data_IF_915651401831
#
_entry.id   IF_915651401831
#
_cell.length_a   1.000
_cell.length_b   1.000
_cell.length_c   1.000
_cell.angle_alpha   90.00
_cell.angle_beta   90.00
_cell.angle_gamma   90.00
#
_symmetry.space_group_name_H-M   'P 1'
#
loop_
_entity.id
_entity.type
_entity.pdbx_description
1 polymer ?
#
# COMPACT_ATOMS: atom_id res chain seq x y z
N UNK A 1 -21.50 31.49 -52.06
CA UNK A 1 -19.95 31.31 -51.98
C UNK A 1 -19.75 31.04 -50.38
N UNK A 2 -19.57 29.60 -50.22
CA UNK A 2 -19.29 29.59 -48.88
C UNK A 2 -20.09 27.47 -48.97
N UNK A 3 -19.43 26.81 -49.06
CA UNK A 3 -19.45 25.47 -48.74
C UNK A 3 -19.29 24.70 -47.48
N UNK A 4 -20.12 23.72 -46.93
CA UNK A 4 -20.38 23.52 -45.93
C UNK A 4 -19.31 21.73 -45.86
N UNK A 5 -18.64 22.05 -44.97
CA UNK A 5 -17.71 21.35 -45.00
C UNK A 5 -18.17 20.02 -44.14
N UNK A 6 -17.91 18.51 -44.96
CA UNK A 6 -18.28 17.13 -44.71
C UNK A 6 -17.58 16.98 -43.85
N UNK A 7 -18.01 16.31 -42.30
CA UNK A 7 -17.61 15.28 -41.86
C UNK A 7 -16.69 13.85 -42.29
N UNK A 8 -15.50 13.65 -42.14
CA UNK A 8 -15.25 12.28 -42.57
C UNK A 8 -15.37 11.23 -41.03
N UNK A 9 -16.00 9.95 -41.49
CA UNK A 9 -15.81 9.23 -40.37
C UNK A 9 -14.29 8.02 -40.35
N UNK A 10 -14.47 8.15 -38.92
CA UNK A 10 -13.29 7.51 -38.53
C UNK A 10 -13.12 5.90 -39.04
N UNK A 11 -12.11 5.74 -39.42
CA UNK A 11 -11.95 3.77 -40.16
C UNK A 11 -12.25 2.84 -39.13
N UNK A 12 -12.70 2.09 -39.19
CA UNK A 12 -13.50 0.60 -38.71
C UNK A 12 -11.88 -0.09 -38.30
N UNK A 13 -11.31 -0.49 -37.37
CA UNK A 13 -10.45 -1.37 -36.76
C UNK A 13 -10.85 -3.23 -37.20
N UNK A 14 -10.50 -4.03 -38.42
CA UNK A 14 -10.86 -5.24 -38.14
C UNK A 14 -10.38 -6.01 -37.04
N UNK A 15 -10.93 -7.02 -36.55
CA UNK A 15 -9.94 -7.54 -35.20
C UNK A 15 -8.91 -8.74 -35.79
N UNK A 16 -7.94 -8.49 -35.80
CA UNK A 16 -7.04 -9.78 -36.00
C UNK A 16 -7.24 -11.03 -34.66
N UNK A 17 -7.57 -12.03 -35.46
CA UNK A 17 -7.70 -13.43 -34.68
C UNK A 17 -6.21 -13.71 -33.91
N UNK A 18 -6.02 -13.21 -32.93
CA UNK A 18 -4.99 -13.75 -32.22
C UNK A 18 -4.89 -15.28 -31.94
N UNK A 19 -3.83 -15.81 -32.37
CA UNK A 19 -3.68 -17.15 -31.60
C UNK A 19 -2.93 -17.63 -30.38
N UNK A 20 -3.92 -18.24 -30.01
CA UNK A 20 -3.70 -18.94 -28.98
C UNK A 20 -2.03 -19.63 -28.43
N UNK A 21 -1.44 -19.27 -28.34
CA UNK A 21 0.27 -19.95 -27.98
C UNK A 21 0.46 -20.17 -26.50
N UNK A 22 -0.03 -18.92 -25.91
CA UNK A 22 0.35 -19.26 -24.17
C UNK A 22 0.13 -20.52 -22.95
N UNK A 23 0.11 -21.47 -23.89
CA UNK A 23 -0.22 -22.82 -23.35
C UNK A 23 0.57 -24.11 -22.78
N UNK A 24 1.64 -23.67 -23.09
CA UNK A 24 2.95 -23.97 -22.81
C UNK A 24 4.46 -23.37 -22.17
N UNK A 25 4.63 -24.02 -21.29
CA UNK A 25 6.27 -23.33 -20.69
C UNK A 25 7.43 -23.91 -21.45
N UNK A 26 7.87 -23.07 -22.16
CA UNK A 26 9.50 -23.62 -22.92
C UNK A 26 10.31 -23.97 -22.09
N UNK A 27 10.74 -25.39 -22.10
CA UNK A 27 11.56 -25.97 -22.23
C UNK A 27 12.93 -25.20 -22.99
N UNK A 28 14.51 -25.62 -22.56
CA UNK A 28 15.64 -25.03 -22.96
C UNK A 28 15.53 -26.40 -24.31
N UNK A 29 16.28 -25.92 -25.51
CA UNK A 29 16.16 -26.95 -26.37
C UNK A 29 17.01 -28.37 -26.73
N UNK A 30 17.52 -28.75 -25.25
CA UNK A 30 18.77 -29.48 -25.02
C UNK A 30 18.47 -30.78 -24.25
N UNK A 31 17.18 -30.79 -24.05
CA UNK A 31 16.64 -32.30 -23.13
C UNK A 31 15.88 -32.57 -24.07
N UNK A 32 16.74 -34.33 -24.30
CA UNK A 32 16.29 -35.25 -25.40
C UNK A 32 15.37 -35.59 -24.05
N UNK A 33 13.95 -36.50 -24.41
CA UNK A 33 12.82 -37.21 -24.06
C UNK A 33 13.62 -38.98 -24.14
N UNK A 34 13.85 -39.51 -23.22
CA UNK A 34 13.80 -41.39 -23.35
C UNK A 34 12.64 -41.72 -23.27
N UNK A 35 12.09 -42.39 -24.10
CA UNK A 35 10.78 -43.02 -24.55
C UNK A 35 10.59 -44.38 -24.13
N UNK A 36 9.63 -44.69 -24.07
CA UNK A 36 7.81 -45.52 -24.04
C UNK A 36 8.18 -46.57 -22.64
N UNK A 37 7.47 -46.47 -21.72
CA UNK A 37 6.37 -47.80 -21.18
C UNK A 37 4.71 -47.22 -20.86
N UNK A 38 4.32 -46.96 -21.79
CA UNK A 38 2.70 -47.41 -21.96
C UNK A 38 2.83 -49.26 -21.82
N UNK A 39 1.23 -49.52 -21.18
CA UNK A 39 0.68 -50.23 -20.65
C UNK A 39 0.87 -51.08 -19.58
N UNK A 40 -0.18 -51.53 -18.40
CA UNK A 40 -0.74 -52.39 -17.65
C UNK A 40 -0.17 -52.20 -15.95
N UNK A 41 -0.88 -51.41 -15.46
CA UNK A 41 -1.95 -51.71 -14.79
C UNK A 41 -2.78 -50.87 -13.74
N UNK A 42 -4.43 -50.68 -14.30
CA UNK A 42 -5.47 -50.47 -13.75
C UNK A 42 -5.01 -50.03 -12.26
N UNK A 43 -5.01 -49.08 -11.41
CA UNK A 43 -5.61 -48.98 -9.90
C UNK A 43 -5.75 -47.39 -9.75
N UNK A 44 -7.18 -47.11 -10.36
CA UNK A 44 -8.15 -46.02 -9.92
C UNK A 44 -7.42 -44.71 -8.71
N UNK A 45 -6.57 -43.82 -9.46
CA UNK A 45 -6.73 -42.80 -9.37
C UNK A 45 -7.05 -41.42 -9.79
N UNK A 46 -8.35 -41.04 -8.91
CA UNK A 46 -9.34 -39.85 -9.45
C UNK A 46 -8.46 -38.74 -9.17
N UNK A 47 -7.72 -38.12 -10.39
CA UNK A 47 -7.77 -36.66 -10.48
C UNK A 47 -8.72 -36.32 -10.62
N UNK A 48 -9.50 -35.67 -10.42
CA UNK A 48 -10.35 -34.46 -9.82
C UNK A 48 -9.95 -33.20 -11.46
N UNK A 49 -10.15 -33.79 -12.28
CA UNK A 49 -9.80 -32.34 -13.05
C UNK A 49 -10.96 -30.88 -12.22
N UNK A 50 -10.47 -30.32 -12.06
CA UNK A 50 -11.22 -29.07 -11.73
C UNK A 50 -11.32 -28.58 -13.28
N UNK A 51 -12.19 -28.08 -13.22
CA UNK A 51 -12.93 -27.79 -14.33
C UNK A 51 -12.46 -26.21 -14.37
N UNK A 52 -11.54 -25.42 -15.53
CA UNK A 52 -11.26 -23.99 -15.75
C UNK A 52 -11.95 -22.57 -15.42
N UNK A 53 -13.27 -23.28 -15.91
CA UNK A 53 -14.68 -21.97 -15.85
C UNK A 53 -15.10 -22.08 -14.47
N UNK A 54 -14.82 -22.55 -12.87
CA UNK A 54 -14.98 -22.84 -12.00
C UNK A 54 -14.11 -21.48 -10.91
N UNK A 55 -13.27 -21.10 -11.28
CA UNK A 55 -12.68 -19.99 -10.72
C UNK A 55 -13.35 -18.58 -10.68
N UNK A 56 -14.93 -19.04 -10.99
CA UNK A 56 -15.69 -17.74 -11.03
C UNK A 56 -16.28 -17.46 -9.35
N UNK A 57 -16.31 -18.51 -8.11
CA UNK A 57 -16.33 -17.85 -6.91
C UNK A 57 -15.45 -19.21 -5.93
N UNK A 58 -14.21 -18.63 -5.41
CA UNK A 58 -13.94 -19.52 -4.84
C UNK A 58 -14.33 -18.76 -3.37
N UNK A 59 -15.26 -20.11 -2.89
CA UNK A 59 -15.80 -19.91 -1.89
C UNK A 59 -14.41 -19.68 -0.48
N UNK A 60 -14.54 -18.34 -0.36
CA UNK A 60 -13.29 -18.18 0.91
C UNK A 60 -12.97 -18.44 2.24
N UNK A 61 -12.77 -20.40 2.31
CA UNK A 61 -12.74 -21.03 3.11
C UNK A 61 -12.47 -20.15 4.37
N UNK A 62 -13.19 -20.12 5.39
CA UNK A 62 -13.27 -19.19 6.92
C UNK A 62 -12.89 -20.74 7.90
N UNK A 63 -11.55 -20.31 8.29
CA UNK A 63 -11.09 -21.63 9.13
C UNK A 63 -11.57 -20.45 10.63
N UNK A 64 -11.45 -21.60 11.70
CA UNK A 64 -10.99 -21.03 13.32
C UNK A 64 -10.09 -21.45 13.68
N UNK A 65 -9.70 -21.08 14.94
CA UNK A 65 -8.48 -21.01 15.46
C UNK A 65 -8.62 -23.15 16.22
N UNK A 66 -7.63 -23.65 16.36
CA UNK A 66 -7.89 -25.41 16.06
C UNK A 66 -8.64 -26.16 15.34
N UNK A 67 -8.95 -25.92 14.17
CA UNK A 67 -8.93 -25.93 12.69
C UNK A 67 -8.98 -26.86 12.25
N UNK A 68 -8.71 -28.18 11.83
CA UNK A 68 -7.60 -28.86 10.58
C UNK A 68 -7.87 -28.61 9.22
N UNK A 69 -6.67 -27.73 8.82
CA UNK A 69 -6.68 -27.41 7.13
C UNK A 69 -6.31 -27.92 6.20
N UNK A 70 -5.07 -28.67 6.38
CA UNK A 70 -4.76 -29.54 5.88
C UNK A 70 -3.80 -30.92 6.02
N UNK A 71 -3.22 -31.95 5.52
CA UNK A 71 -2.24 -32.73 5.51
C UNK A 71 -0.57 -32.15 5.41
N UNK A 72 -0.03 -32.60 6.40
CA UNK A 72 1.75 -31.82 6.43
C UNK A 72 2.83 -32.46 5.29
N UNK A 73 2.15 -33.82 5.05
CA UNK A 73 2.85 -34.25 3.77
C UNK A 73 2.75 -33.86 2.99
N UNK A 74 2.36 -32.79 2.23
CA UNK A 74 1.69 -32.63 1.13
C UNK A 74 2.06 -31.03 1.14
N UNK A 75 1.73 -30.01 1.85
CA UNK A 75 1.63 -28.73 2.26
C UNK A 75 2.43 -28.20 3.26
N UNK A 76 3.74 -27.48 2.64
CA UNK A 76 4.24 -26.35 3.80
C UNK A 76 3.72 -25.41 4.75
N UNK A 77 4.17 -25.28 6.08
CA UNK A 77 2.80 -24.60 6.76
C UNK A 77 3.81 -23.21 6.53
N UNK A 78 2.85 -22.11 6.19
CA UNK A 78 2.66 -20.77 6.48
C UNK A 78 2.30 -20.12 7.98
N UNK A 79 2.10 -18.66 7.76
CA UNK A 79 1.76 -17.76 8.68
C UNK A 79 0.42 -17.59 9.45
N UNK A 80 0.07 -18.14 10.32
CA UNK A 80 -1.55 -18.39 10.67
C UNK A 80 -1.52 -20.15 11.16
N UNK A 81 -1.07 -20.63 11.01
CA UNK A 81 -0.81 -21.99 10.82
C UNK A 81 0.26 -22.83 12.12
N UNK A 82 -0.11 -24.12 12.12
CA UNK A 82 0.91 -24.35 13.14
C UNK A 82 0.08 -26.36 12.98
N UNK A 83 1.22 -27.18 13.33
CA UNK A 83 1.55 -28.86 12.95
C UNK A 83 0.38 -29.00 14.36
N UNK A 84 -0.16 -29.82 14.20
CA UNK A 84 -0.86 -30.91 15.26
C UNK A 84 -0.07 -31.58 16.06
N UNK A 85 -0.29 -31.94 17.27
CA UNK A 85 0.64 -32.57 18.27
C UNK A 85 1.19 -33.92 17.55
N UNK A 86 0.62 -34.12 16.52
CA UNK A 86 1.18 -36.22 15.97
C UNK A 86 1.91 -35.60 14.57
N UNK A 87 2.06 -34.44 14.15
CA UNK A 87 2.89 -33.98 13.28
C UNK A 87 2.01 -33.67 11.90
N UNK A 88 1.20 -34.74 11.67
CA UNK A 88 0.52 -34.90 10.71
C UNK A 88 -0.24 -34.52 9.40
N UNK A 89 -0.79 -33.31 10.32
CA UNK A 89 -1.68 -32.22 10.31
C UNK A 89 -1.52 -30.97 10.62
N UNK A 90 -1.83 -29.96 9.68
CA UNK A 90 -1.82 -28.41 9.80
C UNK A 90 -2.98 -28.14 10.35
N UNK A 91 -3.07 -27.32 11.10
CA UNK A 91 -4.00 -26.25 12.43
C UNK A 91 -3.96 -25.46 11.75
N UNK A 92 -4.85 -24.49 12.18
CA UNK A 92 -5.10 -22.62 12.20
C UNK A 92 -4.96 -22.42 13.49
N UNK A 93 -4.20 -21.45 13.65
CA UNK A 93 -3.74 -20.94 14.62
C UNK A 93 -5.04 -19.78 14.94
N UNK A 94 -5.43 -18.64 13.72
CA UNK A 94 -5.75 -17.68 13.67
C UNK A 94 -7.15 -17.91 13.26
N UNK A 95 -8.36 -17.28 13.66
CA UNK A 95 -9.63 -17.06 12.43
C UNK A 95 -9.68 -16.00 11.42
N UNK A 96 -9.65 -16.87 10.23
CA UNK A 96 -9.34 -16.11 8.95
C UNK A 96 -9.58 -17.06 7.51
N UNK A 97 -9.17 -16.48 6.76
CA UNK A 97 -9.76 -17.15 5.39
C UNK A 97 -8.33 -17.57 5.09
N UNK A 98 -8.41 -19.01 4.38
CA UNK A 98 -7.13 -19.96 4.01
C UNK A 98 -6.88 -19.32 2.60
N UNK A 99 -5.29 -18.82 2.82
CA UNK A 99 -4.60 -18.57 1.33
C UNK A 99 -3.73 -20.27 1.32
N UNK A 100 -4.37 -20.63 -0.27
CA UNK A 100 -3.42 -21.64 -0.52
C UNK A 100 -2.60 -20.85 -1.77
N UNK A 101 -1.17 -20.96 -1.98
CA UNK A 101 -0.08 -20.47 -2.47
C UNK A 101 0.90 -21.77 -2.96
N UNK A 102 0.69 -21.92 -4.56
CA UNK A 102 1.74 -23.14 -4.95
C UNK A 102 1.21 -24.34 -3.08
N UNK A 103 2.32 -24.92 -2.95
CA UNK A 103 2.39 -25.72 -1.87
C UNK A 103 2.40 -24.77 -0.35
N UNK A 104 2.71 -23.89 -0.28
CA UNK A 104 2.57 -23.29 1.20
C UNK A 104 1.19 -23.05 1.18
N UNK A 105 0.54 -23.03 2.77
CA UNK A 105 -0.37 -22.88 3.24
C UNK A 105 -0.45 -21.87 4.19
N UNK A 106 -1.13 -20.50 4.11
CA UNK A 106 -1.40 -19.42 5.25
C UNK A 106 -2.55 -19.16 5.68
N UNK A 107 -2.88 -18.96 6.99
CA UNK A 107 -4.33 -18.31 7.37
C UNK A 107 -4.10 -16.91 7.57
N UNK A 108 -4.81 -15.95 6.59
CA UNK A 108 -5.04 -14.91 6.54
C UNK A 108 -5.92 -13.87 7.94
N UNK A 109 -5.64 -13.81 8.87
CA UNK A 109 -6.50 -13.41 10.18
C UNK A 109 -7.42 -11.82 9.17
N UNK A 110 -9.07 -11.90 10.01
CA UNK A 110 -9.85 -10.91 9.58
C UNK A 110 -9.00 -9.71 10.01
N UNK A 111 -8.35 -9.59 11.59
CA UNK A 111 -7.77 -8.34 11.94
C UNK A 111 -6.28 -8.64 12.35
N UNK A 112 -5.44 -7.86 11.64
CA UNK A 112 -4.12 -8.49 11.83
C UNK A 112 -3.47 -6.42 11.86
N UNK A 113 -2.17 -6.57 12.99
CA UNK A 113 -1.21 -5.59 12.97
C UNK A 113 -0.69 -5.58 11.44
N UNK A 114 0.05 -4.16 11.55
CA UNK A 114 0.93 -4.36 10.22
C UNK A 114 2.36 -5.17 9.94
N UNK A 115 2.19 -6.17 9.58
CA UNK A 115 3.46 -7.05 9.34
C UNK A 115 4.58 -6.30 8.13
N UNK A 116 5.46 -5.90 8.78
CA UNK A 116 6.58 -5.76 7.79
C UNK A 116 7.04 -6.41 6.57
N UNK A 117 7.21 -5.76 5.39
CA UNK A 117 8.01 -6.26 4.81
C UNK A 117 9.28 -5.38 4.05
N UNK A 118 10.12 -6.23 3.63
CA UNK A 118 11.46 -5.15 2.91
C UNK A 118 11.24 -4.59 2.21
N UNK A 119 10.93 -3.20 1.56
CA UNK A 119 10.57 -2.23 0.44
C UNK A 119 9.71 -1.51 1.04
N UNK A 120 8.86 -1.85 1.86
CA UNK A 120 7.53 -1.00 2.29
C UNK A 120 7.79 0.43 2.46
N UNK A 121 7.02 1.14 1.98
CA UNK A 121 6.97 2.63 2.54
C UNK A 121 6.25 2.91 3.61
N UNK A 122 6.65 3.25 5.28
CA UNK A 122 5.73 3.58 5.98
C UNK A 122 5.87 5.22 6.96
N UNK A 123 5.23 5.54 7.10
CA UNK A 123 4.95 6.52 7.72
C UNK A 123 5.12 6.31 8.93
N UNK A 124 5.94 6.69 10.08
CA UNK A 124 6.32 6.36 11.52
C UNK A 124 6.57 7.84 12.43
N UNK A 125 6.34 7.58 13.34
CA UNK A 125 6.81 8.50 14.53
C UNK A 125 7.78 8.45 15.28
N UNK A 126 8.62 9.31 15.48
CA UNK A 126 10.20 8.67 16.58
C UNK A 126 9.27 8.83 18.19
N UNK A 127 9.38 7.93 18.63
CA UNK A 127 8.83 7.70 19.98
C UNK A 127 10.41 7.92 21.19
N UNK A 128 11.51 7.32 20.67
CA UNK A 128 12.28 7.77 21.55
C UNK A 128 13.94 8.17 20.74
N UNK A 129 14.83 8.95 21.04
CA UNK A 129 15.77 8.98 20.70
C UNK A 129 17.35 8.36 21.69
N UNK A 130 18.03 7.35 20.81
CA UNK A 130 18.85 6.66 21.37
C UNK A 130 20.27 6.84 21.22
N UNK A 131 21.41 6.23 21.52
CA UNK A 131 22.77 6.33 20.83
C UNK A 131 23.16 5.84 19.51
N UNK A 132 23.37 6.49 18.80
CA UNK A 132 23.24 6.19 17.05
C UNK A 132 21.99 5.73 16.63
N UNK A 133 20.49 5.94 16.98
CA UNK A 133 19.93 5.27 16.72
C UNK A 133 18.34 5.96 16.73
N UNK A 134 17.13 6.16 16.27
CA UNK A 134 15.87 6.54 16.52
C UNK A 134 15.04 5.11 16.83
N UNK A 135 14.36 5.23 17.74
CA UNK A 135 12.90 4.11 17.58
C UNK A 135 11.85 5.00 17.13
N UNK A 136 10.66 4.04 16.02
CA UNK A 136 10.12 5.05 15.18
C UNK A 136 8.68 3.99 15.24
N UNK A 137 7.96 4.43 16.29
CA UNK A 137 6.29 3.21 15.75
C UNK A 137 6.11 3.97 14.65
N UNK A 138 5.75 2.54 14.03
CA UNK A 138 5.48 1.88 12.25
C UNK A 138 4.00 1.59 12.15
N UNK A 139 3.64 0.78 13.81
CA UNK A 139 2.32 0.73 13.70
C UNK A 139 2.55 -1.05 13.84
N UNK A 140 3.43 -1.70 13.76
CA UNK A 140 4.11 -3.03 13.52
C UNK A 140 3.83 -3.51 15.32
N UNK A 141 4.01 -4.84 14.62
CA UNK A 141 4.12 -5.70 16.52
C UNK A 141 5.15 -4.85 17.10
N UNK A 142 6.19 -4.75 16.76
CA UNK A 142 7.63 -4.50 17.23
C UNK A 142 7.81 -2.54 16.69
N UNK A 143 8.46 -1.78 17.71
CA UNK A 143 8.92 -0.58 17.31
C UNK A 143 10.00 -0.65 16.09
N UNK A 144 10.56 0.47 15.11
CA UNK A 144 11.19 0.28 13.98
C UNK A 144 12.49 0.82 14.90
N UNK A 145 13.56 0.24 13.82
CA UNK A 145 14.82 0.99 14.18
C UNK A 145 15.48 2.11 13.11
N UNK A 146 15.52 3.14 13.63
CA UNK A 146 16.31 4.03 12.41
C UNK A 146 17.74 4.46 13.02
N UNK A 147 18.85 4.07 12.37
CA UNK A 147 20.10 4.14 12.19
C UNK A 147 20.48 5.58 12.02
N UNK A 148 21.50 6.32 12.50
CA UNK A 148 21.95 7.48 12.04
C UNK A 148 23.12 7.42 10.72
N UNK A 149 23.21 5.90 10.64
CA UNK A 149 24.11 5.80 9.23
C UNK A 149 22.72 5.33 8.15
N UNK A 150 21.61 5.35 8.47
CA UNK A 150 20.53 4.92 7.69
C UNK A 150 19.72 6.07 6.99
N UNK A 151 20.16 7.63 7.76
CA UNK A 151 19.72 9.06 7.31
C UNK A 151 20.68 9.64 6.68
N UNK A 152 19.72 10.83 5.82
CA UNK A 152 20.64 11.82 4.67
C UNK A 152 21.00 13.13 5.69
N UNK A 153 21.86 12.95 5.95
CA UNK A 153 22.66 14.36 7.03
C UNK A 153 22.45 15.02 6.00
N UNK A 154 21.87 16.53 6.53
CA UNK A 154 22.30 17.99 5.99
C UNK A 154 23.66 18.51 5.73
N UNK A 155 23.74 18.54 4.05
CA UNK A 155 25.50 18.81 3.24
C UNK A 155 25.47 17.47 2.33
N UNK A 156 24.46 16.76 1.98
CA UNK A 156 24.06 15.91 0.65
C UNK A 156 25.04 14.48 0.88
N UNK A 157 24.59 13.58 0.33
CA UNK A 157 25.06 12.33 0.08
C UNK A 157 26.59 11.79 0.70
N UNK A 158 27.14 12.76 0.05
CA UNK A 158 29.18 12.84 0.01
C UNK A 158 29.47 13.63 1.47
N UNK A 159 28.78 13.47 2.14
CA UNK A 159 28.89 13.77 3.87
C UNK A 159 29.79 12.99 4.45
N UNK A 160 30.52 12.88 5.29
CA UNK A 160 30.92 11.78 5.98
C UNK A 160 30.50 12.15 7.50
N UNK A 161 29.98 11.22 7.98
CA UNK A 161 29.28 11.15 9.01
C UNK A 161 30.46 10.94 10.02
N UNK A 162 30.15 11.60 11.21
CA UNK A 162 31.40 11.99 12.30
C UNK A 162 30.26 11.75 13.15
N UNK A 163 31.19 11.46 14.78
CA UNK A 163 31.29 11.19 15.84
C UNK A 163 30.05 12.28 16.59
N UNK A 164 30.28 13.70 16.47
CA UNK A 164 29.68 14.86 16.80
C UNK A 164 27.96 14.77 16.20
N UNK A 165 27.64 14.48 15.20
CA UNK A 165 26.72 14.45 14.39
C UNK A 165 25.52 13.42 15.36
N UNK A 166 26.00 12.40 16.12
CA UNK A 166 25.33 11.64 17.35
C UNK A 166 24.92 12.61 18.49
N UNK A 167 25.80 13.53 18.59
CA UNK A 167 25.34 14.39 20.05
C UNK A 167 24.30 15.64 19.10
N UNK A 168 23.70 15.44 17.95
CA UNK A 168 23.09 16.34 17.63
C UNK A 168 22.08 15.59 16.84
N UNK A 169 21.80 14.82 17.46
CA UNK A 169 20.93 13.94 16.46
C UNK A 169 19.46 14.25 16.94
N UNK A 170 19.30 14.74 18.28
CA UNK A 170 17.88 15.20 18.35
C UNK A 170 17.49 16.38 17.72
N UNK A 171 18.78 16.97 16.91
CA UNK A 171 18.30 18.58 16.18
C UNK A 171 17.66 18.00 14.88
N UNK A 172 17.71 17.08 14.77
CA UNK A 172 17.53 16.47 12.88
C UNK A 172 15.81 15.61 13.49
N UNK A 173 15.96 14.90 14.54
CA UNK A 173 14.85 14.26 14.14
C UNK A 173 14.21 14.01 15.73
N UNK A 174 13.68 14.30 16.61
CA UNK A 174 12.90 14.40 18.12
C UNK A 174 11.84 14.04 18.51
N UNK A 175 11.71 13.57 19.59
CA UNK A 175 10.31 12.34 19.70
C UNK A 175 9.21 12.69 19.52
N UNK A 176 8.00 12.84 18.78
CA UNK A 176 7.05 12.80 18.59
C UNK A 176 6.80 13.43 16.71
N UNK A 177 8.18 13.75 16.14
CA UNK A 177 8.48 13.67 14.80
C UNK A 177 7.98 12.91 13.79
N UNK A 178 7.34 13.20 12.83
CA UNK A 178 7.11 12.12 11.80
C UNK A 178 7.82 12.38 10.86
N UNK A 179 7.83 11.35 10.09
CA UNK A 179 8.79 10.71 9.20
C UNK A 179 8.25 9.50 8.22
N UNK A 180 8.53 9.68 6.67
CA UNK A 180 8.90 8.98 5.70
C UNK A 180 9.68 7.79 5.52
N UNK A 181 9.73 6.47 5.98
CA UNK A 181 10.81 5.83 5.41
C UNK A 181 10.46 4.90 4.51
N UNK A 182 11.55 4.01 4.55
CA UNK A 182 11.28 2.53 3.68
C UNK A 182 12.09 1.50 4.66
N UNK A 183 11.64 0.47 5.07
CA UNK A 183 11.71 -0.95 5.39
C UNK A 183 13.50 -1.87 4.73
N UNK A 184 13.86 -1.61 4.89
CA UNK A 184 15.24 -1.68 5.02
C UNK A 184 15.64 -3.47 4.74
N UNK A 185 15.30 -3.86 6.06
CA UNK A 185 15.68 -5.44 6.82
C UNK A 185 14.52 -5.36 8.11
N UNK A 186 13.72 -7.16 7.62
CA UNK A 186 12.99 -7.17 8.72
C UNK A 186 13.70 -8.69 9.51
N UNK A 187 14.83 -8.85 9.62
CA UNK A 187 15.70 -10.09 9.83
C UNK A 187 15.74 -9.45 11.28
N UNK A 188 15.00 -9.96 12.52
CA UNK A 188 14.67 -9.82 13.98
C UNK A 188 14.21 -8.48 14.38
N UNK A 189 14.51 -7.51 14.25
CA UNK A 189 14.19 -5.93 14.26
C UNK A 189 13.54 -5.64 12.80
N UNK A 190 13.03 -4.65 12.84
CA UNK A 190 12.75 -3.53 11.72
C UNK A 190 13.38 -2.95 11.86
N UNK A 191 14.43 -2.76 10.98
CA UNK A 191 15.17 -1.28 10.06
C UNK A 191 14.38 -0.57 8.96
N UNK A 192 14.58 0.65 9.42
CA UNK A 192 14.58 1.73 8.07
C UNK A 192 15.54 2.56 8.05
N UNK A 193 15.34 3.13 6.67
CA UNK A 193 16.03 3.85 6.15
C UNK A 193 15.56 5.04 4.89
N UNK A 194 16.16 5.88 5.31
CA UNK A 194 15.91 7.39 4.40
C UNK A 194 16.87 8.17 3.37
N UNK A 195 17.29 6.90 2.87
CA UNK A 195 18.38 7.01 1.59
C UNK A 195 17.44 8.36 0.62
N UNK A 196 16.69 8.09 -0.05
CA UNK A 196 15.84 8.65 -0.94
C UNK A 196 15.46 9.72 -0.36
N UNK A 197 15.50 11.16 -0.89
CA UNK A 197 15.43 12.68 -1.11
C UNK A 197 13.74 12.83 -0.98
N UNK A 198 13.14 11.61 -1.25
CA UNK A 198 11.40 11.37 -1.39
C UNK A 198 11.46 10.97 0.12
N UNK A 199 12.09 10.84 0.98
CA UNK A 199 12.41 10.16 2.30
C UNK A 199 12.47 11.27 3.31
N UNK A 200 11.85 11.44 4.48
CA UNK A 200 12.79 12.49 5.33
C UNK A 200 11.41 12.92 6.22
N UNK A 201 11.58 14.04 7.32
CA UNK A 201 10.45 14.48 8.44
C UNK A 201 9.22 14.92 7.40
N UNK A 202 8.20 14.86 7.98
CA UNK A 202 6.90 15.46 7.20
C UNK A 202 6.01 16.40 8.19
N UNK A 203 6.02 17.63 6.73
CA UNK A 203 6.03 19.03 7.19
C UNK A 203 4.52 19.39 6.42
N UNK A 204 4.19 20.21 6.53
CA UNK A 204 2.43 21.34 6.00
C UNK A 204 1.20 19.88 5.77
N UNK A 205 1.07 19.63 6.66
CA UNK A 205 0.20 18.33 6.75
C UNK A 205 -0.47 17.72 7.96
N UNK A 206 -1.19 16.53 7.72
CA UNK A 206 -2.10 15.92 9.11
C UNK A 206 -2.07 14.75 8.61
N UNK A 207 -1.94 13.85 9.66
CA UNK A 207 -1.31 12.10 9.93
C UNK A 207 -3.00 11.67 9.84
N UNK A 208 -3.68 10.61 8.90
CA UNK A 208 -4.60 9.76 9.30
C UNK A 208 -4.38 8.21 9.22
N UNK A 209 -4.68 7.74 10.77
CA UNK A 209 -4.49 6.46 10.55
C UNK A 209 -5.97 5.53 10.47
N UNK A 210 -5.36 4.76 9.38
CA UNK A 210 -6.89 3.44 9.11
C UNK A 210 -6.09 1.79 9.36
N UNK A 211 -6.61 1.00 9.42
CA UNK A 211 -6.25 -0.40 9.00
C UNK A 211 -5.14 -0.60 8.08
N UNK A 212 -4.27 -1.10 8.27
CA UNK A 212 -3.19 -1.65 7.44
C UNK A 212 -3.58 -2.88 6.45
N UNK A 213 -4.35 -3.44 6.71
CA UNK A 213 -4.69 -4.17 5.93
C UNK A 213 -6.10 -3.25 4.51
N UNK A 214 -6.09 -2.36 4.93
CA UNK A 214 -7.35 -1.46 3.45
C UNK A 214 -5.81 -0.89 2.99
N UNK A 215 -4.68 -0.84 3.00
CA UNK A 215 -3.72 -0.32 2.32
C UNK A 215 -2.95 -1.62 1.47
N UNK A 216 -3.13 -1.14 -0.03
CA UNK A 216 -2.58 -1.83 -0.98
C UNK A 216 -1.25 -1.91 -1.13
N UNK A 217 -0.60 -2.95 -1.30
CA UNK A 217 1.07 -3.01 -2.07
C UNK A 217 1.17 -2.91 -3.18
N UNK A 218 0.90 -0.98 -3.62
CA UNK A 218 1.72 -0.89 -4.63
C UNK A 218 2.79 -0.33 -5.53
N UNK A 219 3.12 0.12 -6.59
CA UNK A 219 4.39 0.48 -6.83
C UNK A 219 4.86 1.45 -6.65
N UNK A 220 3.70 2.35 -6.47
CA UNK A 220 3.73 3.66 -5.80
C UNK A 220 3.25 4.25 -4.53
N UNK A 221 3.06 4.64 -3.43
CA UNK A 221 2.39 4.65 -2.71
C UNK A 221 2.35 6.95 -2.65
N UNK A 222 3.02 7.12 -3.28
CA UNK A 222 2.90 8.61 -3.75
C UNK A 222 1.70 9.08 -4.31
N UNK A 223 0.73 9.91 -3.76
CA UNK A 223 -0.09 10.11 -4.53
C UNK A 223 -0.35 11.96 -4.40
N UNK A 224 -0.10 12.69 -5.98
CA UNK A 224 -0.50 13.59 -6.31
C UNK A 224 -2.06 13.96 -6.64
N UNK A 225 -2.69 14.47 -5.40
CA UNK A 225 -3.91 15.39 -6.10
C UNK A 225 -4.06 16.44 -6.84
N UNK A 226 -4.43 16.65 -8.17
CA UNK A 226 -4.21 17.94 -8.51
C UNK A 226 -5.21 18.94 -8.49
N UNK A 227 -5.54 20.18 -8.76
CA UNK A 227 -6.47 20.70 -8.73
C UNK A 227 -7.88 20.26 -9.81
N UNK A 228 -8.74 19.96 -9.18
CA UNK A 228 -9.36 21.00 -8.00
C UNK A 228 -9.65 20.56 -6.46
N UNK A 229 -8.54 19.29 -6.56
CA UNK A 229 -8.62 19.10 -4.75
C UNK A 229 -7.83 19.95 -3.86
N UNK A 230 -7.85 20.91 -4.37
CA UNK A 230 -7.09 22.06 -3.74
C UNK A 230 -6.95 23.15 -4.09
N UNK A 231 -6.47 24.70 -3.65
CA UNK A 231 -6.07 25.72 -4.64
C UNK A 231 -4.59 24.92 -5.53
N UNK A 232 -4.22 24.58 -4.68
CA UNK A 232 -2.72 23.72 -5.85
C UNK A 232 -2.91 22.69 -5.74
N UNK A 233 -3.75 21.76 -5.23
CA UNK A 233 -3.72 20.46 -5.31
C UNK A 233 -3.54 20.08 -4.07
N UNK A 234 -3.49 18.41 -3.28
CA UNK A 234 -3.04 17.94 -2.22
C UNK A 234 -2.25 16.38 -2.42
N UNK A 235 -1.03 16.48 -1.63
CA UNK A 235 -0.04 15.83 -2.13
C UNK A 235 -0.58 14.52 -0.59
N UNK A 236 -0.65 13.22 -1.24
CA UNK A 236 -0.82 12.49 0.13
C UNK A 236 0.05 11.26 -0.23
N UNK A 237 0.59 10.93 0.58
CA UNK A 237 1.39 9.60 1.06
C UNK A 237 0.52 8.32 1.98
N UNK A 238 0.85 7.24 1.30
CA UNK A 238 -0.21 5.72 1.39
C UNK A 238 1.34 5.52 2.30
N UNK A 239 1.27 5.42 3.83
CA UNK A 239 2.39 4.21 4.56
C UNK A 239 1.33 2.89 4.32
N UNK A 240 2.08 1.82 3.91
CA UNK A 240 1.70 0.65 4.01
C UNK A 240 1.01 0.07 5.44
N UNK A 241 1.86 0.34 6.27
CA UNK A 241 1.15 0.41 8.00
C UNK A 241 0.41 1.30 8.26
N UNK A 242 -1.17 1.44 7.12
CA UNK A 242 -1.96 2.80 7.56
C UNK A 242 -1.95 3.78 8.22
N UNK A 243 -0.72 4.26 8.04
CA UNK A 243 -0.17 5.31 8.70
C UNK A 243 -0.64 6.26 7.49
N UNK A 244 -0.96 7.26 6.91
CA UNK A 244 -1.63 8.07 6.15
C UNK A 244 -0.75 9.83 6.42
N UNK A 245 -0.05 10.28 5.79
CA UNK A 245 0.26 11.69 5.55
C UNK A 245 -0.72 12.56 4.70
N UNK A 246 -1.26 13.33 4.74
CA UNK A 246 -2.19 14.55 3.48
C UNK A 246 -1.46 15.83 3.79
N UNK A 247 -0.47 15.84 3.01
CA UNK A 247 -0.43 17.34 3.35
C UNK A 247 -0.71 18.51 1.70
N UNK A 248 0.18 19.89 1.97
CA UNK A 248 -0.09 20.92 0.98
C UNK A 248 0.21 20.38 -0.43
N UNK A 249 -0.09 20.08 -1.22
CA UNK A 249 0.40 19.79 -3.02
C UNK A 249 1.60 20.93 -3.22
N UNK A 250 2.63 20.01 -3.63
CA UNK A 250 3.67 20.62 -3.79
C UNK A 250 3.71 21.47 -4.99
N UNK A 251 2.82 22.07 -5.53
CA UNK A 251 2.47 22.35 -7.13
C UNK A 251 3.32 21.30 -8.14
N UNK A 252 3.41 22.01 -9.47
CA UNK A 252 4.26 20.77 -10.41
C UNK A 252 5.67 20.99 -10.43
N UNK A 253 6.17 20.84 -9.10
CA UNK A 253 7.44 20.56 -8.46
C UNK A 253 7.75 19.40 -8.35
N UNK A 254 6.81 18.68 -8.44
CA UNK A 254 7.33 17.23 -7.82
C UNK A 254 8.08 16.23 -8.89
N UNK A 255 7.64 17.10 -10.55
CA UNK A 255 8.78 16.07 -11.79
C UNK A 255 9.69 16.33 -12.09
N UNK A 256 10.57 17.84 -11.36
CA UNK A 256 11.86 18.14 -12.24
C UNK A 256 12.81 18.89 -10.99
N UNK A 257 12.38 18.86 -9.59
CA UNK A 257 13.22 19.06 -8.10
C UNK A 257 13.94 17.82 -7.72
N UNK A 258 13.63 16.50 -8.53
CA UNK A 258 14.00 15.09 -8.26
C UNK A 258 15.78 14.91 -9.10
N UNK A 259 16.63 16.10 -9.54
CA UNK A 259 17.42 15.83 -10.59
C UNK A 259 18.46 16.56 -10.06
N UNK A 260 18.39 17.86 -10.36
CA UNK A 260 19.59 18.70 -9.78
C UNK A 260 19.32 19.83 -8.87
N UNK A 261 18.65 20.41 -7.64
CA UNK A 261 18.69 20.70 -6.87
C UNK A 261 19.90 20.36 -5.79
N UNK A 262 21.14 21.30 -6.34
CA UNK A 262 22.31 21.60 -5.43
C UNK A 262 22.44 21.95 -4.29
N UNK A 263 22.47 20.92 -3.04
CA UNK A 263 23.10 21.04 -2.04
C UNK A 263 22.59 22.09 -1.16
N UNK A 264 21.82 23.33 -1.53
CA UNK A 264 21.29 24.06 -0.90
C UNK A 264 20.14 24.22 0.37
N UNK A 265 19.23 22.80 -0.48
CA UNK A 265 17.56 22.49 0.38
C UNK A 265 18.05 21.76 1.32
N UNK A 266 18.72 21.33 1.63
CA UNK A 266 19.32 20.13 2.29
C UNK A 266 18.76 20.54 4.22
N UNK A 267 19.04 21.64 3.96
CA UNK A 267 18.64 22.69 5.84
C UNK A 267 17.41 22.85 5.88
N UNK A 268 16.47 22.75 5.31
CA UNK A 268 14.76 22.66 5.06
C UNK A 268 14.41 21.31 5.53
N UNK A 269 15.27 20.20 5.74
CA UNK A 269 15.11 18.86 5.63
C UNK A 269 14.34 18.17 7.03
N UNK A 270 14.99 19.12 8.13
CA UNK A 270 14.50 18.55 9.00
C UNK A 270 14.19 19.21 10.19
N UNK A 271 13.33 20.77 9.40
CA UNK A 271 13.01 22.16 9.79
C UNK A 271 11.63 21.33 10.91
N UNK A 272 11.35 22.03 11.27
CA UNK A 272 10.13 21.97 12.32
C UNK A 272 8.76 23.22 11.66
N UNK A 273 9.67 24.23 11.14
CA UNK A 273 8.66 25.08 10.42
C UNK A 273 7.98 25.09 8.90
N UNK A 274 6.63 24.88 9.75
CA UNK A 274 5.68 24.59 8.82
C UNK A 274 5.38 25.88 7.65
N UNK A 275 4.77 26.02 6.44
CA UNK A 275 5.14 26.76 5.23
C UNK A 275 3.39 27.66 5.68
N UNK A 276 2.98 28.95 5.25
CA UNK A 276 1.84 29.49 5.49
C UNK A 276 0.77 28.97 4.79
N UNK A 277 0.00 27.91 5.32
CA UNK A 277 -0.75 27.38 4.46
C UNK A 277 -2.45 28.31 4.54
N UNK A 278 -2.74 28.44 3.49
CA UNK A 278 -3.97 29.34 3.43
C UNK A 278 -5.67 28.24 4.20
N UNK A 279 -6.31 28.88 4.44
CA UNK A 279 -7.81 28.37 4.86
C UNK A 279 -8.14 27.35 3.81
N UNK A 280 -8.25 28.31 2.68
CA UNK A 280 -8.51 27.05 1.42
C UNK A 280 -7.65 25.59 1.40
N UNK A 281 -6.64 25.62 1.47
CA UNK A 281 -5.86 24.44 1.28
C UNK A 281 -6.02 23.87 2.73
N UNK A 282 -6.05 24.46 4.00
CA UNK A 282 -6.26 23.50 5.03
C UNK A 282 -7.64 22.65 4.75
N UNK A 283 -8.45 23.47 4.08
CA UNK A 283 -9.76 22.83 4.37
C UNK A 283 -9.70 21.68 2.94
N UNK A 284 -8.96 22.09 1.90
CA UNK A 284 -8.79 20.69 1.28
C UNK A 284 -7.98 19.59 1.72
N UNK A 285 -7.37 19.80 2.94
CA UNK A 285 -6.30 18.82 3.26
C UNK A 285 -7.34 17.60 4.58
N UNK A 286 -8.23 18.94 5.22
CA UNK A 286 -9.04 18.21 6.07
C UNK A 286 -10.42 17.30 5.31
N UNK A 287 -10.76 17.55 4.20
CA UNK A 287 -11.76 16.73 3.50
C UNK A 287 -10.99 15.82 2.82
N UNK A 288 -9.90 15.79 2.34
CA UNK A 288 -9.46 14.37 2.11
C UNK A 288 -9.35 13.16 3.27
N UNK A 289 -8.79 14.15 3.92
CA UNK A 289 -8.32 13.06 5.55
C UNK A 289 -9.77 12.46 5.86
N UNK A 290 -11.01 13.50 5.33
CA UNK A 290 -12.16 12.89 6.26
C UNK A 290 -12.81 11.99 4.94
N UNK A 291 -12.59 11.66 3.59
CA UNK A 291 -12.37 10.94 2.87
C UNK A 291 -12.04 9.66 2.85
N UNK A 292 -10.92 9.85 3.26
CA UNK A 292 -9.67 8.63 3.79
C UNK A 292 -10.53 7.85 5.00
N UNK A 293 -10.82 8.89 6.21
CA UNK A 293 -11.19 8.05 7.21
C UNK A 293 -12.74 7.53 6.95
N UNK A 294 -13.87 7.67 6.14
CA UNK A 294 -15.22 7.83 5.52
C UNK A 294 -14.88 6.31 4.68
N UNK A 295 -13.68 5.79 3.96
CA UNK A 295 -13.91 4.56 2.82
C UNK A 295 -12.74 3.53 4.27
N UNK A 296 -12.25 4.15 4.80
CA UNK A 296 -11.68 3.33 5.77
C UNK A 296 -13.23 2.37 6.75
N UNK A 297 -13.40 3.51 7.30
CA UNK A 297 -14.99 3.20 8.50
C UNK A 297 -15.42 1.69 7.40
N UNK A 298 -16.37 2.17 6.38
CA UNK A 298 -16.47 0.64 5.48
C UNK A 298 -15.47 -0.26 5.19
N UNK A 299 -14.82 -0.72 5.17
CA UNK A 299 -13.64 -1.27 4.63
C UNK A 299 -12.86 -1.38 3.07
N UNK A 300 -13.20 -0.03 2.76
CA UNK A 300 -13.02 0.34 1.05
C UNK A 300 -11.71 0.44 1.18
N UNK A 301 -10.76 -0.57 0.30
CA UNK A 301 -9.21 -0.18 0.29
C UNK A 301 -9.08 0.78 -0.62
N UNK A 302 -8.40 2.28 0.07
CA UNK A 302 -7.76 3.44 -0.43
C UNK A 302 -7.13 3.04 -2.26
N UNK A 303 -7.34 4.03 -2.76
CA UNK A 303 -6.71 3.84 -4.17
C UNK A 303 -6.78 5.91 -4.72
N UNK A 304 -5.57 6.23 -5.70
CA UNK A 304 -5.87 7.56 -5.75
C UNK A 304 -7.21 7.59 -6.55
N UNK A 305 -7.37 6.62 -7.39
CA UNK A 305 -9.33 7.30 -8.27
C UNK A 305 -10.65 7.47 -7.23
N UNK A 306 -10.23 6.47 -6.17
CA UNK A 306 -11.58 6.70 -4.96
C UNK A 306 -11.33 7.89 -4.33
N UNK A 307 -10.03 8.71 -4.31
CA UNK A 307 -9.71 9.62 -3.27
C UNK A 307 -10.24 10.79 -4.39
N UNK A 308 -9.91 10.96 -5.77
CA UNK A 308 -10.35 12.03 -6.86
C UNK A 308 -12.18 11.53 -6.80
N UNK A 309 -12.59 10.85 -6.77
CA UNK A 309 -14.31 10.72 -7.25
C UNK A 309 -14.93 10.58 -5.78
N UNK A 310 -14.30 10.51 -4.45
CA UNK A 310 -15.05 10.82 -4.01
C UNK A 310 -14.72 12.63 -3.55
N UNK A 311 -13.68 13.54 -4.04
CA UNK A 311 -13.48 14.52 -4.44
C UNK A 311 -14.62 15.73 -4.69
N UNK A 312 -14.70 14.98 -5.76
CA UNK A 312 -15.69 15.11 -7.36
C UNK A 312 -16.74 15.02 -6.47
N UNK A 313 -17.57 14.22 -5.69
CA UNK A 313 -19.01 13.65 -5.48
C UNK A 313 -19.39 14.91 -4.49
N UNK A 314 -18.27 15.12 -3.59
CA UNK A 314 -18.33 16.58 -2.38
C UNK A 314 -18.48 17.61 -3.06
N UNK A 315 -17.96 18.25 -4.28
CA UNK A 315 -18.15 19.26 -4.94
C UNK A 315 -19.18 19.10 -5.50
N UNK A 316 -19.56 18.25 -6.05
CA UNK A 316 -21.04 18.49 -6.43
C UNK A 316 -22.52 18.41 -5.81
N UNK A 317 -22.05 18.09 -4.30
CA UNK A 317 -23.26 18.05 -3.32
C UNK A 317 -23.10 19.40 -2.84
N UNK A 318 -22.31 20.27 -3.08
CA UNK A 318 -21.81 21.49 -2.36
C UNK A 318 -21.43 21.40 -1.01
N UNK A 319 -20.83 19.93 -0.88
CA UNK A 319 -20.04 20.10 0.61
C UNK A 319 -18.64 20.46 0.96
N UNK A 320 -18.35 21.87 0.19
CA UNK A 320 -17.23 22.40 0.47
C UNK A 320 -17.30 23.04 1.48
N UNK A 321 -18.27 23.88 1.79
CA UNK A 321 -18.06 24.44 2.88
C UNK A 321 -18.94 24.27 4.45
N UNK A 322 -19.76 23.07 4.17
CA UNK A 322 -20.25 22.57 5.04
C UNK A 322 -19.00 21.48 5.53
N UNK A 323 -18.12 21.78 7.19
CA UNK A 323 -17.26 20.96 7.56
C UNK A 323 -17.29 19.67 7.41
N UNK A 324 -16.00 19.47 8.00
CA UNK A 324 -15.29 18.04 7.49
C UNK A 324 -16.13 16.70 8.23
N UNK A 325 -17.28 17.07 8.71
CA UNK A 325 -17.93 15.52 9.08
C UNK A 325 -19.06 15.46 8.72
N UNK A 326 -19.58 14.51 7.37
CA UNK A 326 -20.52 14.07 7.09
C UNK A 326 -20.98 13.36 7.79
N UNK A 327 -22.59 13.31 7.69
CA UNK A 327 -23.57 12.44 8.35
C UNK A 327 -24.13 11.11 7.97
N UNK A 328 -24.30 10.18 8.19
CA UNK A 328 -24.23 8.69 8.21
C UNK A 328 -24.85 8.42 7.06
N UNK A 329 -25.95 9.14 6.43
CA UNK A 329 -26.80 9.28 5.21
C UNK A 329 -26.43 9.61 4.22
N UNK A 330 -25.64 10.60 4.99
CA UNK A 330 -25.07 11.51 3.69
C UNK A 330 -23.49 10.54 3.30
N UNK A 331 -22.68 9.92 4.47
CA UNK A 331 -21.61 8.82 3.60
C UNK A 331 -21.90 7.86 3.11
N UNK A 332 -23.55 7.22 3.27
CA UNK A 332 -23.91 6.15 2.49
C UNK A 332 -24.33 6.67 1.07
N UNK A 333 -24.53 7.65 0.94
CA UNK A 333 -24.67 8.04 -0.79
C UNK A 333 -23.41 8.41 -1.38
N UNK A 334 -22.54 8.72 -0.35
CA UNK A 334 -21.23 9.28 -1.32
C UNK A 334 -21.02 7.69 -1.72
N UNK A 335 -21.20 6.64 -0.77
CA UNK A 335 -20.58 5.33 -1.54
C UNK A 335 -20.90 4.51 -2.34
N UNK A 336 -22.37 4.54 -2.19
CA UNK A 336 -23.72 3.93 -3.74
C UNK A 336 -23.10 4.73 -4.71
N UNK A 337 -22.63 5.98 -4.68
CA UNK A 337 -22.31 6.56 -5.66
C UNK A 337 -21.12 6.53 -6.35
N UNK A 338 -20.35 6.47 -5.76
CA UNK A 338 -18.83 6.73 -5.69
C UNK A 338 -18.50 4.27 -6.17
N UNK A 339 -18.69 4.55 -5.05
CA UNK A 339 -17.91 2.47 -5.52
C UNK A 339 -19.07 1.74 -5.94
N UNK A 340 -20.67 2.26 -5.93
CA UNK A 340 -21.59 1.49 -6.55
C UNK A 340 -22.14 0.27 -5.54
N UNK A 341 -21.80 0.42 -4.47
CA UNK A 341 -22.50 -0.12 -3.20
C UNK A 341 -23.75 0.17 -3.15
N UNK A 342 -24.97 -0.64 -3.54
CA UNK A 342 -26.23 -0.15 -3.10
C UNK A 342 -26.22 -1.23 -2.05
N UNK A 343 -26.94 -0.34 -1.10
CA UNK A 343 -26.99 -1.49 0.24
C UNK A 343 -28.20 -3.04 -0.17
N UNK A 344 -27.92 -3.56 -0.04
CA UNK A 344 -28.81 -4.77 -0.30
C UNK A 344 -28.97 -5.16 1.03
N UNK A 345 -29.20 -4.45 2.23
CA UNK A 345 -29.99 -4.68 3.73
C UNK A 345 -31.40 -4.35 3.41
N UNK A 346 -31.58 -5.68 3.49
CA UNK A 346 -33.52 -5.82 3.74
C UNK A 346 -33.19 -6.26 5.26
#
# INVERSE_FOLDING_TARGET
>A
MLQVKSVLPMPLFHSAEASTSYAKTRHHPDVQEDVDMEEAENAQYNYGELDPEESGRLERHITTPGEVVTSAKEFMRGHGTLLDESGENVVATVAGTVERVNKLVSVKSIKSRYNPEKGDLVVGRITEVQASRWKVDANARQEAMLQLSSVNLPGGVQRRKVESDALKMREFLAEGDLLVAEVQSTEGMIQLHTRSLKYGKLRNGQLVTVPASLIRRLKSHFYTLPPPCGPQGVDVILGVNGYIWVCLGSGDKTAEHNANSDGFENELVYSDKNDDITPASRQAIARVCALIQIFARYSIPLTEALLMAGHEWCRRNNLEERGVVLSRQLEKQLLADVVGIEDTDE
#
